data_IF_943261793799
#
_entry.id   IF_943261793799
#
_cell.length_a   1.000
_cell.length_b   1.000
_cell.length_c   1.000
_cell.angle_alpha   90.00
_cell.angle_beta   90.00
_cell.angle_gamma   90.00
#
_symmetry.space_group_name_H-M   'P 1'
#
loop_
_entity.id
_entity.type
_entity.pdbx_description
1 polymer ?
#
# COMPACT_ATOMS: atom_id res chain seq x y z
N UNK A 1 3.98 -2.01 -20.54
CA UNK A 1 3.87 -2.74 -19.64
C UNK A 1 3.92 -3.03 -17.95
N UNK A 2 4.86 -1.68 -17.89
CA UNK A 2 4.64 -1.41 -16.39
C UNK A 2 2.98 -1.18 -15.35
N UNK A 3 2.46 -0.46 -16.51
CA UNK A 3 1.31 0.03 -16.07
C UNK A 3 0.33 -1.70 -16.11
N UNK A 4 0.33 -2.79 -16.77
CA UNK A 4 -0.11 -3.87 -16.70
C UNK A 4 -0.01 -4.78 -15.82
N UNK A 5 1.29 -4.40 -14.99
CA UNK A 5 1.87 -5.19 -14.07
C UNK A 5 1.32 -4.33 -12.94
N UNK A 6 0.72 -3.10 -12.89
CA UNK A 6 0.35 -2.39 -11.45
C UNK A 6 -0.94 -2.63 -11.37
N UNK A 7 -1.95 -2.88 -12.37
CA UNK A 7 -3.24 -3.02 -12.39
C UNK A 7 -3.53 -4.53 -11.86
N UNK A 8 -2.98 -5.21 -12.61
CA UNK A 8 -2.99 -7.59 -12.03
C UNK A 8 -2.59 -7.08 -10.07
N UNK A 9 -1.31 -6.81 -10.35
CA UNK A 9 -0.86 -6.68 -8.80
C UNK A 9 -2.41 -6.00 -7.77
N UNK A 10 -3.05 -4.50 -8.12
CA UNK A 10 -3.88 -4.19 -7.32
C UNK A 10 -5.08 -5.33 -7.44
N UNK A 11 -5.66 -6.05 -8.69
CA UNK A 11 -6.63 -7.01 -8.89
C UNK A 11 -6.56 -8.18 -7.69
N UNK A 12 -5.23 -8.59 -7.90
CA UNK A 12 -4.94 -9.47 -7.03
C UNK A 12 -5.22 -9.44 -5.41
N UNK A 13 -4.63 -7.98 -4.86
CA UNK A 13 -5.03 -7.79 -3.46
C UNK A 13 -6.46 -7.50 -3.77
N UNK A 14 -7.24 -6.98 -4.27
CA UNK A 14 -8.67 -6.69 -4.46
C UNK A 14 -9.22 -8.21 -4.22
N UNK A 15 -8.90 -9.35 -4.88
CA UNK A 15 -9.40 -10.44 -4.99
C UNK A 15 -9.17 -11.57 -3.64
N UNK A 16 -7.98 -10.63 -3.35
CA UNK A 16 -8.05 -11.50 -1.96
C UNK A 16 -8.55 -11.06 -0.74
N UNK A 17 -9.04 -9.65 -0.62
CA UNK A 17 -9.16 -8.86 0.62
C UNK A 17 -10.60 -8.74 0.39
N UNK A 18 -11.89 -9.65 -0.62
CA UNK A 18 -13.01 -9.37 -0.53
C UNK A 18 -13.72 -10.29 -0.13
N UNK A 19 -14.49 -10.41 0.60
CA UNK A 19 -15.08 -11.28 1.40
C UNK A 19 -15.90 -12.72 0.14
N UNK A 20 -15.81 -11.75 -0.61
CA UNK A 20 -17.09 -12.91 -1.60
C UNK A 20 -16.78 -13.15 -2.76
N UNK A 21 -15.21 -12.98 -2.67
CA UNK A 21 -14.25 -12.90 -4.04
C UNK A 21 -13.89 -14.54 -3.77
N UNK A 22 -14.27 -15.68 -5.45
CA UNK A 22 -13.57 -17.31 -4.93
C UNK A 22 -12.27 -17.42 -4.85
N UNK A 23 -11.25 -16.30 -4.73
CA UNK A 23 -10.30 -16.05 -4.02
C UNK A 23 -9.98 -15.30 -2.96
N UNK A 24 -11.46 -15.25 -1.98
CA UNK A 24 -10.73 -14.60 -0.31
C UNK A 24 -9.93 -15.50 0.36
N UNK A 25 -8.54 -14.47 0.25
CA UNK A 25 -7.74 -15.07 1.31
C UNK A 25 -7.33 -13.99 2.76
N UNK A 26 -8.07 -14.15 3.56
CA UNK A 26 -7.87 -13.28 4.57
C UNK A 26 -6.21 -13.37 5.19
N UNK A 27 -6.01 -14.52 5.23
CA UNK A 27 -4.35 -14.13 6.04
C UNK A 27 -3.25 -13.86 4.52
N UNK A 28 -3.47 -14.05 3.38
CA UNK A 28 -2.52 -13.27 2.61
C UNK A 28 -2.44 -11.79 2.38
N UNK A 29 -4.12 -11.22 2.06
CA UNK A 29 -4.42 -9.70 2.69
C UNK A 29 -3.97 -9.15 3.78
N UNK A 30 -4.19 -10.09 4.45
CA UNK A 30 -3.25 -9.23 6.07
C UNK A 30 -2.04 -9.12 5.81
N UNK A 31 -0.97 -10.21 5.37
CA UNK A 31 0.34 -9.94 5.53
C UNK A 31 0.45 -8.88 4.23
N UNK A 32 -0.06 -8.82 3.58
CA UNK A 32 0.15 -7.54 2.22
C UNK A 32 0.09 -6.55 3.06
N UNK A 33 -0.84 -6.21 3.54
CA UNK A 33 -1.00 -5.28 4.32
C UNK A 33 -0.45 -4.53 5.47
N UNK A 34 0.00 -6.02 6.29
CA UNK A 34 1.16 -5.52 7.12
C UNK A 34 2.93 -5.10 6.68
N UNK A 35 2.66 -5.89 5.25
CA UNK A 35 4.12 -5.86 4.91
C UNK A 35 4.08 -4.06 4.11
N UNK A 36 2.73 -3.51 3.86
CA UNK A 36 2.69 -2.35 2.74
C UNK A 36 3.04 -0.78 3.78
N UNK A 37 2.30 -1.53 5.05
CA UNK A 37 2.40 -0.45 6.52
C UNK A 37 4.10 -0.30 6.84
N UNK A 38 4.56 -1.80 6.74
CA UNK A 38 5.81 -1.57 7.48
C UNK A 38 6.85 -0.83 6.46
N UNK A 39 6.50 -0.81 5.08
CA UNK A 39 6.94 -0.09 3.74
C UNK A 39 6.91 1.45 4.22
N UNK A 40 5.44 1.89 4.34
CA UNK A 40 5.07 2.79 4.42
C UNK A 40 6.26 3.66 5.47
N UNK A 41 6.05 3.15 6.70
CA UNK A 41 6.76 3.47 8.27
C UNK A 41 7.89 4.06 7.90
N UNK A 42 8.93 2.69 7.15
CA UNK A 42 10.31 3.04 6.51
C UNK A 42 10.51 4.39 5.67
N UNK A 43 9.58 4.66 4.37
CA UNK A 43 9.59 5.88 3.76
C UNK A 43 9.39 7.11 4.86
N UNK A 44 8.24 6.97 5.73
CA UNK A 44 8.45 8.23 6.48
C UNK A 44 9.83 8.55 7.59
N UNK A 45 9.53 7.53 8.01
CA UNK A 45 11.13 7.11 8.52
C UNK A 45 12.71 8.05 8.10
N UNK A 46 12.42 7.41 6.83
CA UNK A 46 13.51 7.67 5.60
C UNK A 46 13.25 9.61 5.44
N UNK A 47 11.75 9.80 4.98
CA UNK A 47 11.47 11.68 4.92
C UNK A 47 11.76 12.43 5.84
N UNK A 48 11.47 11.98 7.18
CA UNK A 48 12.19 12.53 8.73
C UNK A 48 13.60 12.76 8.64
N UNK A 49 14.56 11.96 8.43
CA UNK A 49 15.63 11.79 8.09
C UNK A 49 16.50 13.10 7.23
N UNK A 50 15.34 13.80 6.27
CA UNK A 50 15.55 14.74 5.36
C UNK A 50 15.38 15.95 5.64
N UNK A 51 14.66 16.06 7.25
CA UNK A 51 13.88 17.05 7.27
C UNK A 51 12.60 17.47 7.05
N UNK A 52 11.82 16.51 6.25
CA UNK A 52 10.81 16.54 5.07
C UNK A 52 9.41 16.64 6.25
N UNK A 53 9.04 17.33 6.72
CA UNK A 53 8.14 17.57 7.54
C UNK A 53 6.20 16.95 7.15
N UNK A 54 6.17 15.45 6.87
CA UNK A 54 5.19 14.51 6.63
C UNK A 54 3.96 15.13 7.40
N UNK A 55 2.94 16.28 7.01
CA UNK A 55 1.93 16.66 7.45
C UNK A 55 0.40 15.70 6.61
N UNK A 56 0.26 14.98 6.92
CA UNK A 56 -1.01 13.99 6.37
C UNK A 56 -0.83 13.45 5.23
N UNK A 57 -0.83 11.89 5.04
CA UNK A 57 -1.12 11.84 4.13
C UNK A 57 -2.79 11.55 3.48
N UNK A 58 -3.04 12.47 2.70
CA UNK A 58 -4.62 11.87 2.08
C UNK A 58 -4.63 12.31 0.46
N UNK A 59 -4.96 11.51 -0.07
CA UNK A 59 -4.89 11.33 -1.97
C UNK A 59 -4.34 12.10 -2.70
N UNK A 60 -4.13 13.33 -2.56
CA UNK A 60 -3.73 13.99 -3.94
C UNK A 60 -2.55 15.51 -3.67
N UNK A 61 -2.15 15.39 -2.66
CA UNK A 61 -0.74 16.59 -2.50
C UNK A 61 -0.08 15.95 -1.57
N UNK A 62 1.19 15.97 -2.01
CA UNK A 62 2.58 15.80 -0.72
C UNK A 62 2.69 17.57 -0.75
N UNK A 63 2.48 17.99 0.25
CA UNK A 63 2.81 19.51 0.73
C UNK A 63 3.68 19.57 1.71
N UNK A 64 4.56 20.11 1.19
CA UNK A 64 6.16 20.28 2.21
C UNK A 64 5.93 20.87 2.77
#
# INVERSE_FOLDING_TARGET
>A
LSNALKLTANSIYGATGFVFSNLYMKPIASSITAYSCSILRKVINYAAQYDIKIVYGNTDSTIL
#
